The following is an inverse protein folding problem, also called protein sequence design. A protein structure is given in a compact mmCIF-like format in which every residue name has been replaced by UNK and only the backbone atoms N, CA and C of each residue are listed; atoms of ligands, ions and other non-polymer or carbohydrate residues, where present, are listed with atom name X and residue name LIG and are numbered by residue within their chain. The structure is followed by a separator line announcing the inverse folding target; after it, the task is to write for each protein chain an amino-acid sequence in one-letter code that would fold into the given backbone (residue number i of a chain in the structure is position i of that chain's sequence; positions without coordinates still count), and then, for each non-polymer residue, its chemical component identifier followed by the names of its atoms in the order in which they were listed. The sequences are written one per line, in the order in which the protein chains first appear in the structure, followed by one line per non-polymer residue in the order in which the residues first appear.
data_IF_729292358374
#
_entry.id   IF_729292358374
#
_cell.length_a   1.000
_cell.length_b   1.000
_cell.length_c   1.000
_cell.angle_alpha   90.00
_cell.angle_beta   90.00
_cell.angle_gamma   90.00
#
_symmetry.space_group_name_H-M   'P 1'
#
loop_
_entity.id
_entity.type
_entity.pdbx_description
1 polymer ?
#
# COMPACT_ATOMS: atom_id res chain seq x y z
N UNK A 1 -12.82 -6.43 -8.81
CA UNK A 1 -12.40 -5.30 -7.54
C UNK A 1 -13.83 -4.46 -7.79
N UNK A 2 -14.00 -3.70 -6.52
CA UNK A 2 -15.19 -2.54 -6.48
C UNK A 2 -14.32 -1.13 -6.42
N UNK A 3 -13.47 -0.48 -7.73
CA UNK A 3 -13.60 0.52 -7.44
C UNK A 3 -14.35 1.83 -7.17
N UNK A 4 -15.55 1.86 -7.22
CA UNK A 4 -16.55 2.85 -7.50
C UNK A 4 -16.62 2.89 -5.84
N UNK A 5 -16.34 1.92 -4.81
CA UNK A 5 -16.27 2.19 -3.59
C UNK A 5 -15.30 3.16 -3.11
N UNK A 6 -14.15 2.82 -3.63
CA UNK A 6 -12.95 4.22 -3.53
C UNK A 6 -12.93 5.68 -4.30
N UNK A 7 -13.90 5.64 -5.64
CA UNK A 7 -14.55 7.00 -6.22
C UNK A 7 -15.92 7.58 -5.23
N UNK A 8 -16.57 7.00 -4.42
CA UNK A 8 -17.52 7.32 -3.75
C UNK A 8 -16.90 8.37 -2.28
N UNK A 9 -15.90 7.79 -1.53
CA UNK A 9 -14.99 8.06 -0.63
C UNK A 9 -14.53 9.68 -0.90
N UNK A 10 -14.71 10.58 0.22
CA UNK A 10 -14.09 12.08 -0.03
C UNK A 10 -12.54 11.60 -0.11
N UNK A 11 -12.17 12.62 -1.05
CA UNK A 11 -10.53 13.01 -0.96
C UNK A 11 -9.70 13.45 -0.44
N UNK A 12 -8.69 13.20 0.18
CA UNK A 12 -7.57 13.54 1.09
C UNK A 12 -6.86 13.95 0.64
N UNK A 13 -6.17 15.69 1.18
CA UNK A 13 -5.35 15.90 0.68
C UNK A 13 -3.92 15.73 1.11
N UNK A 14 -3.39 15.27 0.34
CA UNK A 14 -1.61 14.46 0.60
C UNK A 14 -0.24 14.93 -0.06
N UNK A 15 0.73 14.72 0.89
CA UNK A 15 1.77 15.11 0.06
C UNK A 15 2.25 15.11 -1.63
N UNK A 16 1.32 13.43 -1.50
CA UNK A 16 1.65 13.66 -3.70
C UNK A 16 0.53 13.86 -4.75
N UNK A 17 0.21 14.94 -3.99
CA UNK A 17 -1.29 15.24 -4.81
C UNK A 17 -1.13 15.94 -6.19
N UNK A 18 0.28 16.13 -6.11
CA UNK A 18 1.29 16.73 -7.76
C UNK A 18 1.52 15.96 -8.59
N UNK A 19 1.38 14.38 -8.27
CA UNK A 19 1.99 13.09 -8.45
C UNK A 19 0.64 12.44 -8.94
N UNK A 20 -0.41 12.66 -8.72
CA UNK A 20 -1.96 12.34 -8.77
C UNK A 20 -2.34 12.95 -10.31
N UNK A 21 -3.35 11.64 -11.20
CA UNK A 21 -3.21 12.29 -12.48
C UNK A 21 -5.05 12.31 -12.89
N UNK A 22 -5.46 13.16 -13.55
CA UNK A 22 -6.94 13.04 -13.71
C UNK A 22 -7.67 13.61 -12.54
N UNK A 23 -8.53 12.52 -12.58
CA UNK A 23 -9.90 12.09 -11.02
C UNK A 23 -9.00 11.56 -9.97
N UNK A 24 -7.78 10.79 -10.13
CA UNK A 24 -7.30 10.09 -9.15
C UNK A 24 -7.15 11.27 -7.75
N UNK A 25 -7.64 10.69 -6.94
CA UNK A 25 -7.75 11.13 -5.33
C UNK A 25 -7.19 10.16 -4.07
N UNK A 26 -6.27 10.85 -3.32
CA UNK A 26 -5.83 9.77 -2.08
C UNK A 26 -7.18 9.75 -1.07
N UNK A 27 -7.18 8.52 -0.60
CA UNK A 27 -8.50 7.73 0.00
C UNK A 27 -7.89 7.57 1.11
N UNK A 28 -6.84 7.27 1.90
CA UNK A 28 -5.83 7.21 2.79
C UNK A 28 -4.45 7.26 2.81
N UNK A 29 -3.56 7.82 3.87
CA UNK A 29 -2.36 7.90 3.73
C UNK A 29 -1.97 7.38 5.32
N UNK A 30 -0.66 7.03 5.89
CA UNK A 30 -0.31 6.47 7.03
C UNK A 30 1.22 6.54 7.05
N UNK A 31 2.16 7.10 8.15
CA UNK A 31 3.34 6.56 7.87
C UNK A 31 3.96 5.07 8.02
N UNK A 32 4.57 4.67 7.31
CA UNK A 32 5.47 3.14 7.84
C UNK A 32 6.10 2.64 8.83
N UNK A 33 6.59 2.22 9.51
CA UNK A 33 7.50 1.82 10.10
C UNK A 33 8.50 0.93 9.25
N UNK A 34 8.52 0.39 8.63
CA UNK A 34 9.15 0.01 6.73
C UNK A 34 7.77 -0.77 6.39
N UNK A 35 8.26 -1.14 4.54
CA UNK A 35 7.85 -1.81 3.84
C UNK A 35 9.43 -2.16 3.05
N UNK A 36 8.83 -3.57 2.16
CA UNK A 36 9.61 -4.66 1.62
C UNK A 36 8.89 -5.47 0.51
N UNK A 37 9.44 -6.06 -0.04
CA UNK A 37 8.84 -7.20 -0.79
C UNK A 37 7.78 -8.35 -0.20
N UNK A 38 7.33 -9.38 -0.61
CA UNK A 38 7.03 -10.35 -0.39
C UNK A 38 7.82 -11.30 0.46
N UNK A 39 9.11 -11.29 0.18
CA UNK A 39 10.29 -12.00 0.57
C UNK A 39 10.89 -11.13 1.77
N UNK A 40 10.62 -10.12 2.19
CA UNK A 40 11.11 -9.58 3.11
C UNK A 40 12.39 -8.13 2.58
N UNK A 41 12.64 -8.24 1.69
CA UNK A 41 13.76 -7.41 0.90
C UNK A 41 13.34 -5.75 1.63
N UNK A 42 14.02 -5.48 2.50
CA UNK A 42 13.64 -3.97 2.84
C UNK A 42 13.72 -3.04 1.59
N UNK A 43 12.60 -1.92 1.65
CA UNK A 43 12.77 -0.90 0.89
C UNK A 43 12.19 0.24 1.17
N UNK A 44 11.86 0.43 2.15
CA UNK A 44 11.56 1.66 2.76
C UNK A 44 11.41 1.30 4.42
N UNK A 45 12.27 2.53 4.66
CA UNK A 45 11.58 2.53 6.58
C UNK A 45 10.98 3.40 7.19
N UNK A 46 11.31 4.43 8.74
CA UNK A 46 9.95 5.06 9.39
C UNK A 46 9.92 6.22 8.79
N UNK A 47 10.72 6.37 7.65
CA UNK A 47 10.51 7.60 6.98
C UNK A 47 9.25 7.93 5.74
N UNK A 48 9.37 6.31 5.30
CA UNK A 48 8.36 6.01 4.22
C UNK A 48 6.94 6.11 4.67
N UNK A 49 5.92 6.21 3.60
CA UNK A 49 4.40 6.80 3.59
C UNK A 49 3.91 5.81 3.01
N UNK A 50 2.44 5.65 3.61
CA UNK A 50 1.79 4.39 2.51
C UNK A 50 0.32 5.44 2.43
N UNK A 51 0.33 5.61 0.76
CA UNK A 51 -1.11 5.86 0.10
C UNK A 51 -1.81 5.00 -0.34
N UNK A 52 -3.31 5.00 -0.28
CA UNK A 52 -4.34 4.58 -1.23
C UNK A 52 -5.02 5.55 -1.88
N UNK A 53 -5.05 5.37 -3.07
CA UNK A 53 -5.36 6.60 -4.23
C UNK A 53 -6.94 5.89 -4.11
N UNK A 54 -8.29 6.14 -4.96
CA UNK A 54 -9.10 5.81 -5.99
C UNK A 54 -8.39 4.66 -6.89
N UNK A 55 -7.13 4.36 -7.46
CA UNK A 55 -6.56 3.97 -8.69
C UNK A 55 -5.25 2.77 -8.07
N UNK A 56 -4.72 3.16 -6.99
CA UNK A 56 -2.97 2.90 -7.28
C UNK A 56 -2.82 2.31 -4.97
N UNK A 57 -2.24 2.10 -4.86
CA UNK A 57 -1.34 1.49 -3.78
C UNK A 57 0.07 2.51 -4.13
N UNK A 58 0.29 3.65 -3.14
CA UNK A 58 1.51 4.04 -3.49
C UNK A 58 2.02 3.85 -2.37
N UNK A 59 3.77 3.45 -1.99
CA UNK A 59 4.21 3.78 -0.69
C UNK A 59 5.98 4.47 -1.64
N UNK A 60 6.47 5.52 -0.51
CA UNK A 60 7.03 6.64 -0.82
C UNK A 60 7.94 6.43 0.55
N UNK A 61 9.12 5.64 -0.52
CA UNK A 61 10.65 5.63 0.81
C UNK A 61 11.28 6.99 0.56
N UNK A 62 11.04 8.81 0.16
CA UNK A 62 11.72 9.43 0.32
C UNK A 62 13.23 9.67 -0.76
N UNK A 63 13.02 8.67 -1.65
CA UNK A 63 13.76 8.24 -2.73
C UNK A 63 13.24 8.33 -3.85
N UNK A 64 12.05 7.64 -4.11
CA UNK A 64 11.10 7.28 -4.89
C UNK A 64 9.33 6.64 -4.80
N UNK A 65 8.68 7.08 -5.42
CA UNK A 65 7.34 6.41 -5.46
C UNK A 65 7.59 4.70 -6.33
N UNK A 66 7.22 4.00 -5.08
CA UNK A 66 6.49 2.75 -5.41
C UNK A 66 5.25 2.84 -5.89
N UNK A 67 4.65 2.46 -6.86
CA UNK A 67 3.11 2.52 -7.53
C UNK A 67 3.03 1.26 -8.11
N UNK A 68 1.45 0.61 -7.89
CA UNK A 68 0.86 -0.97 -8.25
C UNK A 68 -0.66 -0.23 -8.39
N UNK A 69 -1.08 -0.28 -9.89
CA UNK A 69 -2.14 -0.19 -9.95
C UNK A 69 -3.35 -1.40 -9.09
N UNK A 70 -4.34 -0.88 -8.45
CA UNK A 70 -5.56 -1.60 -7.90
C UNK A 70 -6.03 -2.51 -8.98
N UNK A 71 -6.02 -2.44 -9.86
CA UNK A 71 -7.26 -3.61 -11.15
C UNK A 71 -6.29 -4.12 -11.77
N UNK A 72 -5.63 -3.37 -12.27
CA UNK A 72 -4.06 -4.10 -13.14
C UNK A 72 -3.09 -4.66 -12.38
N UNK A 73 -2.39 -4.49 -11.19
CA UNK A 73 -1.40 -5.63 -10.43
C UNK A 73 -1.98 -5.74 -9.36
N UNK A 74 -2.69 -5.69 -8.44
CA UNK A 74 -3.37 -6.10 -7.25
C UNK A 74 -4.02 -7.34 -7.69
N UNK A 75 -3.53 -8.60 -6.81
CA UNK A 75 -4.20 -10.23 -6.92
C UNK A 75 -5.22 -10.14 -5.58
N UNK A 76 -4.42 -9.86 -4.14
CA UNK A 76 -5.33 -10.38 -2.96
C UNK A 76 -4.74 -9.15 -2.12
N UNK A 77 -5.26 -8.94 -1.02
CA UNK A 77 -4.79 -8.11 0.16
C UNK A 77 -4.94 -9.39 1.72
N UNK A 78 -3.98 -8.80 2.47
CA UNK A 78 -4.20 -10.22 3.46
C UNK A 78 -3.26 -9.04 4.49
N UNK A 79 -4.21 -9.33 5.58
CA UNK A 79 -3.70 -8.62 7.10
C UNK A 79 -3.59 -9.76 8.09
N UNK A 80 -2.21 -9.61 8.84
CA UNK A 80 -1.43 -10.84 9.38
C UNK A 80 -0.84 -9.71 10.98
N UNK A 81 -1.24 -9.68 11.84
CA UNK A 81 -1.04 -9.34 12.89
C UNK A 81 0.35 -10.27 13.37
N UNK A 82 1.16 -9.20 14.11
CA UNK A 82 2.36 -9.83 14.16
C UNK A 82 2.44 -9.36 15.41
N UNK A 83 3.67 -10.27 16.14
CA UNK A 83 4.26 -9.61 17.58
C UNK A 83 3.04 -10.00 18.74
N UNK A 84 3.55 -9.89 20.27
CA UNK A 84 3.09 -10.30 21.34
C UNK A 84 1.93 -8.61 21.60
N UNK A 85 1.22 -9.39 22.79
CA UNK A 85 -0.14 -8.29 23.02
C UNK A 85 0.67 -6.79 23.47
N UNK A 86 0.32 -5.83 23.45
CA UNK A 86 0.44 -4.48 23.23
C UNK A 86 2.00 -3.90 22.61
N UNK A 87 2.76 -5.09 21.79
CA UNK A 87 3.54 -4.68 20.49
C UNK A 87 3.37 -5.20 19.27
N UNK A 88 2.15 -5.46 19.17
CA UNK A 88 1.33 -5.86 18.03
C UNK A 88 1.81 -4.59 16.74
N UNK A 89 2.50 -5.35 15.73
CA UNK A 89 2.41 -4.67 14.44
C UNK A 89 1.47 -5.36 13.24
N UNK A 90 1.32 -4.75 12.38
CA UNK A 90 -0.22 -4.43 11.86
C UNK A 90 0.98 -4.84 10.29
N UNK A 91 0.90 -6.40 9.50
CA UNK A 91 1.33 -6.11 8.67
C UNK A 91 -0.27 -6.45 7.20
N UNK A 92 0.50 -5.63 6.52
CA UNK A 92 -0.25 -5.42 5.51
C UNK A 92 0.35 -6.05 4.09
N UNK A 93 -0.39 -6.97 3.83
CA UNK A 93 0.54 -8.04 2.73
C UNK A 93 -0.13 -7.50 1.39
N UNK A 94 0.00 -6.90 0.07
CA UNK A 94 0.08 -6.97 -0.85
C UNK A 94 0.26 -8.23 -1.83
N UNK A 95 -0.71 -8.96 -2.57
CA UNK A 95 0.10 -10.17 -3.91
C UNK A 95 -0.25 -8.86 -5.10
N UNK A 96 0.51 -8.99 -6.14
CA UNK A 96 0.73 -9.04 -7.16
C UNK A 96 -0.12 -10.31 -7.85
N UNK A 97 -0.41 -9.74 -8.99
CA UNK A 97 -0.86 -10.82 -10.20
C UNK A 97 0.37 -11.08 -10.86
N UNK A 98 1.09 -10.76 -10.97
CA UNK A 98 2.49 -10.55 -12.13
C UNK A 98 3.56 -10.28 -10.99
N UNK A 99 4.64 -11.02 -11.49
CA UNK A 99 5.56 -10.84 -10.89
C UNK A 99 6.62 -9.27 -11.28
N UNK A 100 7.03 -8.70 -10.88
CA UNK A 100 7.44 -6.94 -11.45
C UNK A 100 9.00 -7.15 -11.22
N UNK A 101 9.96 -6.68 -11.71
CA UNK A 101 11.51 -6.58 -12.02
C UNK A 101 11.28 -4.89 -11.75
N UNK A 102 12.74 -4.73 -10.85
CA UNK A 102 12.66 -3.70 -9.93
C UNK A 102 14.44 -3.27 -9.88
N UNK A 103 15.07 -2.38 -9.48
CA UNK A 103 16.45 -2.03 -9.54
C UNK A 103 17.16 -2.22 -10.99
N UNK A 104 16.61 -1.56 -11.72
CA UNK A 104 17.33 -1.92 -12.97
C UNK A 104 17.06 -3.14 -13.91
N UNK A 105 16.31 -3.89 -13.79
CA UNK A 105 16.02 -5.01 -13.76
C UNK A 105 16.65 -6.63 -13.31
N UNK A 106 17.79 -6.17 -11.78
CA UNK A 106 18.57 -7.06 -10.75
C UNK A 106 17.56 -8.01 -10.06
N UNK A 107 15.88 -7.51 -9.87
CA UNK A 107 15.47 -8.08 -8.56
C UNK A 107 14.01 -8.10 -9.46
N UNK A 108 13.47 -9.07 -8.21
CA UNK A 108 11.86 -9.38 -8.69
C UNK A 108 10.91 -9.17 -7.46
N UNK A 109 9.89 -9.11 -7.72
CA UNK A 109 8.89 -9.01 -6.48
C UNK A 109 7.54 -9.54 -6.77
N UNK A 110 6.80 -10.03 -5.90
CA UNK A 110 5.56 -10.75 -6.43
C UNK A 110 4.62 -9.89 -5.51
N UNK A 111 5.10 -8.98 -4.41
CA UNK A 111 4.30 -8.33 -3.50
C UNK A 111 4.66 -7.48 -2.60
N UNK A 112 4.05 -6.88 -1.84
CA UNK A 112 4.55 -6.15 -0.74
C UNK A 112 4.14 -6.22 0.47
N UNK A 113 4.98 -5.89 1.75
CA UNK A 113 4.94 -6.05 2.88
C UNK A 113 4.88 -4.59 3.66
N UNK A 114 3.71 -3.99 3.73
CA UNK A 114 3.67 -2.55 4.68
C UNK A 114 3.49 -3.33 6.14
N UNK A 115 4.62 -2.36 6.86
CA UNK A 115 4.42 -2.22 8.45
C UNK A 115 3.87 -1.40 8.90
N UNK A 116 2.18 -1.10 9.49
CA UNK A 116 1.57 -0.36 10.11
C UNK A 116 1.30 -0.26 11.65
N UNK A 117 1.22 0.92 12.31
CA UNK A 117 0.56 0.84 13.33
C UNK A 117 -0.63 0.59 13.41
N UNK A 118 -1.21 -0.41 14.07
CA UNK A 118 -2.90 -1.46 14.35
C UNK A 118 -3.86 -0.51 13.60
N UNK A 119 -3.78 0.68 14.22
CA UNK A 119 -5.07 1.88 14.24
C UNK A 119 -5.26 2.12 12.36
N UNK A 120 -4.06 2.20 12.06
CA UNK A 120 -3.66 3.00 10.63
C UNK A 120 -3.53 1.35 9.49
N UNK A 121 -3.35 0.29 9.97
CA UNK A 121 -3.41 -0.86 9.61
C UNK A 121 -5.09 -1.66 9.18
N UNK A 122 -5.61 -1.34 10.49
CA UNK A 122 -6.90 -1.49 10.30
C UNK A 122 -7.72 -1.12 9.68
N UNK A 123 -7.72 0.24 9.54
CA UNK A 123 -8.39 1.17 8.11
C UNK A 123 -8.14 0.79 7.09
N UNK A 124 -6.88 1.22 6.65
CA UNK A 124 -6.34 0.12 5.33
C UNK A 124 -6.81 -1.23 5.22
N UNK A 125 -6.87 -2.09 5.93
CA UNK A 125 -8.02 -3.31 5.98
C UNK A 125 -9.04 -3.20 5.37
N UNK A 126 -10.21 -2.40 5.98
CA UNK A 126 -10.99 -2.19 5.63
C UNK A 126 -11.44 -0.94 4.19
N UNK A 127 -11.20 -0.11 4.25
CA UNK A 127 -10.87 0.24 2.46
C UNK A 127 -10.46 -1.35 1.63
N UNK A 128 -9.65 -1.85 1.36
CA UNK A 128 -8.81 -2.86 0.65
C UNK A 128 -10.37 -4.01 0.57
N UNK A 129 -10.88 -4.04 1.79
CA UNK A 129 -12.22 -5.22 1.70
C UNK A 129 -13.33 -4.30 1.12
N UNK A 130 -13.49 -2.96 0.95
CA UNK A 130 -14.30 -2.91 0.41
C UNK A 130 -14.27 -2.89 -0.95
N UNK A 131 -12.84 -3.13 -1.50
CA UNK A 131 -12.55 -3.17 -2.86
C UNK A 131 -12.16 -4.67 -3.56
N UNK A 132 -12.28 -5.14 -2.56
CA UNK A 132 -11.77 -6.85 -3.11
C UNK A 132 -13.22 -7.84 -2.54
N UNK A 133 -13.68 -6.66 -1.93
CA UNK A 133 -15.30 -8.06 -1.85
C UNK A 133 -16.30 -7.98 -2.64
#
# INVERSE_FOLDING_TARGET
MNIAYLDALPGLRTDIDDELGGDEKGVFTARLSCFGTETDQFLGGHSSRLYLTNRRIIADNTVGLWSVDLVEDVADCEIVERGIPFLKSTVVRVGLNRTVSYGDGHATLQGFRFYLKSKDGERFAALMNGVLG
#
